data_IF_895137629140
#
_entry.id   IF_895137629140
#
_cell.length_a   1.000
_cell.length_b   1.000
_cell.length_c   1.000
_cell.angle_alpha   90.00
_cell.angle_beta   90.00
_cell.angle_gamma   90.00
#
_symmetry.space_group_name_H-M   'P 1'
#
loop_
_entity.id
_entity.type
_entity.pdbx_description
1 polymer ?
#
# COMPACT_ATOMS: atom_id res chain seq x y z
N UNK A 1 38.09 3.12 0.30
CA UNK A 1 36.72 2.43 0.73
C UNK A 1 36.78 0.92 0.26
N UNK A 2 36.60 -0.01 0.79
CA UNK A 2 36.46 -1.17 0.39
C UNK A 2 34.97 -1.61 0.42
N UNK A 3 34.52 -2.31 -0.98
CA UNK A 3 33.33 -3.06 -1.34
C UNK A 3 33.06 -4.24 -0.98
N UNK A 4 32.21 -4.50 -0.04
CA UNK A 4 31.95 -5.53 0.56
C UNK A 4 30.50 -6.33 -0.39
N UNK A 5 31.09 -7.50 -0.93
CA UNK A 5 30.24 -7.65 -1.95
C UNK A 5 29.08 -8.86 -1.56
N UNK A 6 29.73 -9.57 -0.54
CA UNK A 6 28.73 -10.64 0.63
C UNK A 6 27.54 -9.86 1.24
N UNK A 7 27.87 -8.34 1.93
CA UNK A 7 26.92 -7.39 2.38
C UNK A 7 25.68 -6.73 1.57
N UNK A 8 26.49 -6.90 0.59
CA UNK A 8 25.26 -6.36 -1.17
C UNK A 8 24.82 -7.35 -1.28
N UNK A 9 24.93 -8.74 -1.29
CA UNK A 9 23.90 -9.88 -1.43
C UNK A 9 23.19 -10.29 -0.51
N UNK A 10 23.60 -9.71 1.05
CA UNK A 10 22.42 -10.09 2.15
C UNK A 10 21.22 -8.88 1.93
N UNK A 11 21.65 -7.53 1.53
CA UNK A 11 21.28 -6.59 1.10
C UNK A 11 19.54 -6.89 0.03
N UNK A 12 19.80 -7.76 -1.32
CA UNK A 12 19.45 -8.09 -1.93
C UNK A 12 18.71 -9.37 -1.94
N UNK A 13 18.80 -10.49 -0.62
CA UNK A 13 18.51 -11.89 -0.15
C UNK A 13 17.78 -11.60 1.07
N UNK A 14 16.61 -9.98 0.97
CA UNK A 14 16.01 -10.46 2.14
C UNK A 14 14.53 -11.42 1.65
N UNK A 15 13.76 -11.62 2.40
CA UNK A 15 12.78 -12.64 2.11
C UNK A 15 11.60 -12.18 1.68
N UNK A 16 10.95 -12.22 0.13
CA UNK A 16 9.67 -11.78 0.18
C UNK A 16 8.54 -11.86 0.88
N UNK A 17 7.66 -11.53 1.23
CA UNK A 17 6.79 -11.60 2.36
C UNK A 17 5.27 -11.37 1.48
N UNK A 18 4.21 -12.17 1.27
CA UNK A 18 2.92 -11.84 1.40
C UNK A 18 2.53 -11.85 2.18
N UNK A 19 0.76 -10.47 2.45
CA UNK A 19 0.23 -10.89 3.56
C UNK A 19 -0.61 -10.16 2.75
N UNK A 20 -2.43 -10.76 3.59
CA UNK A 20 -3.21 -10.20 3.22
C UNK A 20 -4.14 -9.15 4.26
N UNK A 21 -4.05 -7.88 3.86
CA UNK A 21 -4.72 -6.59 4.94
C UNK A 21 -5.88 -6.66 4.97
N UNK A 22 -7.12 -6.91 5.59
CA UNK A 22 -8.73 -6.49 5.10
C UNK A 22 -8.28 -5.52 5.67
N UNK A 23 -9.47 -4.40 4.92
CA UNK A 23 -10.02 -3.33 5.66
C UNK A 23 -11.74 -3.25 5.63
N UNK A 24 -12.07 -3.55 6.78
CA UNK A 24 -13.67 -3.25 7.20
C UNK A 24 -14.37 -2.07 6.17
N UNK A 25 -15.65 -2.48 6.20
CA UNK A 25 -16.83 -1.24 5.53
C UNK A 25 -16.32 -0.10 6.87
N UNK A 26 -16.82 -0.50 8.04
CA UNK A 26 -16.71 0.58 8.89
C UNK A 26 -15.10 1.06 9.22
N UNK A 27 -13.94 0.87 8.69
CA UNK A 27 -12.89 1.15 8.81
C UNK A 27 -12.48 2.34 7.70
N UNK A 28 -13.29 1.57 6.47
CA UNK A 28 -13.08 2.35 4.94
C UNK A 28 -13.62 3.86 5.07
N UNK A 29 -15.01 3.75 5.70
CA UNK A 29 -16.19 5.27 5.84
C UNK A 29 -15.34 5.88 6.89
N UNK A 30 -14.24 5.39 7.82
CA UNK A 30 -13.88 6.56 8.88
C UNK A 30 -12.77 7.20 8.44
N UNK A 31 -12.11 6.70 7.34
CA UNK A 31 -11.21 6.93 6.34
C UNK A 31 -11.29 8.37 5.92
N UNK A 32 -10.32 9.33 6.28
CA UNK A 32 -10.41 10.61 5.95
C UNK A 32 -8.71 11.09 5.38
N UNK A 33 -8.19 12.41 5.55
CA UNK A 33 -7.21 13.02 4.81
C UNK A 33 -5.72 12.90 6.14
N UNK A 34 -6.80 13.26 7.60
CA UNK A 34 -6.04 13.05 8.65
C UNK A 34 -6.09 11.79 9.50
N UNK A 35 -6.96 10.86 9.00
CA UNK A 35 -6.85 9.74 9.22
C UNK A 35 -6.58 8.52 8.65
N UNK A 36 -5.10 8.42 8.64
CA UNK A 36 -4.54 7.42 7.64
C UNK A 36 -4.98 5.82 8.08
N UNK A 37 -4.78 4.89 7.26
CA UNK A 37 -5.34 3.47 8.35
C UNK A 37 -3.56 3.18 7.68
N UNK A 38 -2.57 2.40 8.84
CA UNK A 38 -1.76 1.44 8.45
C UNK A 38 -1.92 0.49 7.76
N UNK A 39 -1.30 0.07 6.81
CA UNK A 39 -1.38 -1.08 6.12
C UNK A 39 -0.14 -2.03 6.61
N UNK A 40 0.79 -1.67 6.21
CA UNK A 40 2.39 -2.29 6.78
C UNK A 40 2.70 -1.15 7.88
N UNK A 41 3.35 -1.78 9.02
CA UNK A 41 3.86 -0.60 9.87
C UNK A 41 5.39 -0.42 9.18
N UNK A 42 5.86 0.77 9.93
CA UNK A 42 7.26 0.55 8.97
C UNK A 42 8.24 -0.11 9.99
N UNK A 43 9.47 -0.43 8.89
CA UNK A 43 10.08 -1.54 8.99
C UNK A 43 11.31 -1.10 10.26
N UNK A 44 11.47 0.39 10.27
CA UNK A 44 13.13 0.58 11.48
C UNK A 44 13.52 1.26 10.61
N UNK A 45 14.48 2.16 11.36
CA UNK A 45 15.46 2.77 10.92
C UNK A 45 16.64 1.79 10.30
N UNK A 46 17.27 2.46 9.53
CA UNK A 46 18.18 2.08 8.41
C UNK A 46 17.29 0.83 7.33
N UNK A 47 16.11 0.84 7.65
CA UNK A 47 15.45 0.09 6.50
C UNK A 47 14.38 1.05 5.95
N UNK A 48 13.96 0.12 4.49
CA UNK A 48 12.77 0.21 4.07
C UNK A 48 11.99 -1.04 3.24
N UNK A 49 10.96 -0.01 2.92
CA UNK A 49 9.64 -1.62 2.72
C UNK A 49 9.81 -1.73 0.91
N UNK A 50 10.27 -2.75 0.09
CA UNK A 50 10.01 -2.76 -1.22
C UNK A 50 9.27 -3.46 -1.76
N UNK A 51 8.25 -2.49 -1.80
CA UNK A 51 6.47 -2.84 -2.18
C UNK A 51 6.79 -3.37 -3.72
N UNK A 52 6.46 -4.86 -3.97
CA UNK A 52 6.51 -5.45 -5.10
C UNK A 52 5.48 -5.48 -5.80
N UNK A 53 4.62 -5.47 -5.46
CA UNK A 53 2.96 -5.66 -5.93
C UNK A 53 1.54 -5.36 -4.87
N UNK A 54 0.86 -4.95 -5.22
CA UNK A 54 -0.51 -4.93 -4.35
C UNK A 54 -1.63 -4.62 -5.47
N UNK A 55 -2.21 -6.35 -5.11
CA UNK A 55 -3.86 -6.75 -5.26
C UNK A 55 -4.53 -6.07 -4.42
N UNK A 56 -5.70 -5.32 -4.93
CA UNK A 56 -6.68 -4.93 -4.41
C UNK A 56 -7.83 -5.86 -4.39
N UNK A 57 -8.66 -6.56 -3.62
CA UNK A 57 -9.85 -7.20 -3.99
C UNK A 57 -11.14 -6.58 -3.18
N UNK A 58 -11.87 -6.08 -3.97
CA UNK A 58 -12.72 -5.41 -3.71
C UNK A 58 -14.12 -6.45 -3.47
N UNK A 59 -14.28 -6.80 -2.19
CA UNK A 59 -15.64 -7.75 -2.21
C UNK A 59 -16.83 -6.74 -2.11
N UNK A 60 -17.32 -6.34 -2.90
CA UNK A 60 -18.87 -5.38 -3.19
C UNK A 60 -20.16 -5.27 -2.12
N UNK A 61 -20.52 -6.63 -1.44
CA UNK A 61 -21.37 -6.44 -0.89
C UNK A 61 -22.88 -6.29 -1.41
N UNK A 62 -23.36 -5.81 -0.75
CA UNK A 62 -25.20 -5.69 -1.26
C UNK A 62 -25.08 -4.11 -1.55
N UNK A 63 -24.07 -3.24 -0.41
CA UNK A 63 -24.25 -1.62 -1.25
C UNK A 63 -22.82 -1.52 -1.62
N UNK A 64 -22.72 -0.90 -2.46
CA UNK A 64 -21.04 -0.58 -2.83
C UNK A 64 -20.85 0.69 -2.29
N UNK A 65 -19.72 0.95 -2.41
CA UNK A 65 -19.02 2.17 -1.67
C UNK A 65 -18.84 3.35 -2.54
N UNK A 66 -19.25 4.59 -1.92
CA UNK A 66 -19.09 5.50 -2.57
C UNK A 66 -17.91 6.73 -2.05
N UNK A 67 -16.86 6.53 -2.23
CA UNK A 67 -15.98 7.34 -2.01
C UNK A 67 -15.97 8.49 -3.09
N UNK A 68 -16.00 10.23 -1.86
CA UNK A 68 -15.91 11.11 -3.03
C UNK A 68 -14.44 11.30 -3.78
N UNK A 69 -13.58 10.89 -3.24
CA UNK A 69 -12.24 10.85 -4.09
C UNK A 69 -11.34 9.83 -4.08
N UNK A 70 -10.54 9.34 -5.14
CA UNK A 70 -9.51 8.38 -5.52
C UNK A 70 -8.79 8.06 -3.93
N UNK A 71 -9.38 6.86 -3.33
CA UNK A 71 -8.27 6.84 -1.80
C UNK A 71 -6.76 6.37 -2.74
N UNK A 72 -6.25 6.87 -1.91
CA UNK A 72 -4.60 7.21 -2.02
C UNK A 72 -3.61 6.01 -0.70
N UNK A 73 -2.42 5.61 -1.62
CA UNK A 73 -1.50 4.68 -0.89
C UNK A 73 -0.20 5.65 -1.14
N UNK A 74 0.03 5.62 0.38
CA UNK A 74 1.47 6.64 0.48
C UNK A 74 2.91 5.88 1.52
N UNK A 75 3.91 6.04 1.43
CA UNK A 75 4.75 5.94 2.35
C UNK A 75 6.17 5.46 1.51
N UNK A 76 6.01 4.05 1.52
CA UNK A 76 7.65 3.26 0.96
C UNK A 76 8.00 4.02 -0.40
N UNK A 77 6.65 3.93 -1.32
CA UNK A 77 7.45 4.98 -2.91
C UNK A 77 5.93 5.25 -3.08
N UNK A 78 5.61 6.20 -4.18
CA UNK A 78 4.45 6.74 -5.14
C UNK A 78 3.79 5.72 -5.48
N UNK A 79 2.36 5.62 -5.42
CA UNK A 79 1.42 4.81 -6.21
C UNK A 79 0.57 5.66 -7.01
N UNK A 80 -0.25 5.17 -8.21
CA UNK A 80 -1.13 5.88 -8.61
C UNK A 80 -2.41 5.41 -7.68
N UNK A 81 -3.28 6.76 -7.74
CA UNK A 81 -4.82 6.65 -6.78
C UNK A 81 -4.96 5.12 -7.32
N UNK A 82 -6.13 5.22 -5.86
CA UNK A 82 -6.98 3.84 -6.84
C UNK A 82 -8.41 4.52 -7.13
N UNK A 83 -9.28 4.29 -8.22
CA UNK A 83 -10.00 4.44 -9.12
C UNK A 83 -11.42 5.05 -8.08
N UNK A 84 -11.77 5.46 -7.98
CA UNK A 84 -13.07 5.50 -6.99
C UNK A 84 -14.53 5.37 -7.29
N UNK A 85 -14.42 5.20 -8.84
CA UNK A 85 -15.72 5.13 -9.67
C UNK A 85 -15.96 3.51 -9.52
N UNK A 86 -17.19 3.00 -10.49
CA UNK A 86 -17.51 1.99 -10.61
C UNK A 86 -17.24 0.79 -11.04
N UNK A 87 -15.38 0.98 -11.43
CA UNK A 87 -14.82 0.09 -12.44
C UNK A 87 -13.70 -0.39 -11.36
N UNK A 88 -14.11 0.17 -9.56
CA UNK A 88 -13.15 -0.49 -8.49
C UNK A 88 -13.89 -0.24 -7.29
N UNK A 89 -13.88 0.58 -6.71
CA UNK A 89 -14.09 1.32 -5.54
C UNK A 89 -15.48 1.00 -5.17
N UNK A 90 -16.26 1.96 -6.24
CA UNK A 90 -18.03 1.91 -6.17
C UNK A 90 -18.44 0.76 -7.09
N UNK A 91 -17.72 -0.78 -7.33
CA UNK A 91 -18.05 -1.52 -8.33
C UNK A 91 -19.47 -2.08 -6.79
N UNK A 92 -20.43 -2.45 -7.78
CA UNK A 92 -21.24 -3.37 -7.92
C UNK A 92 -21.24 -5.15 -7.38
N UNK A 93 -20.31 -5.01 -8.00
CA UNK A 93 -19.55 -6.72 -8.13
C UNK A 93 -18.67 -6.41 -7.63
N UNK A 94 -17.84 -7.89 -7.28
CA UNK A 94 -16.21 -8.00 -6.66
C UNK A 94 -15.44 -8.14 -8.02
N UNK A 95 -14.32 -7.12 -7.47
CA UNK A 95 -13.26 -6.71 -8.60
C UNK A 95 -12.18 -7.01 -7.59
N UNK A 96 -11.49 -7.20 -8.46
CA UNK A 96 -9.44 -7.56 -8.47
C UNK A 96 -8.65 -6.47 -9.30
N UNK A 97 -7.95 -5.33 -8.70
CA UNK A 97 -6.98 -4.33 -8.88
C UNK A 97 -6.05 -4.87 -8.42
N UNK A 98 -5.48 -4.31 -9.87
CA UNK A 98 -3.56 -4.27 -9.31
C UNK A 98 -3.30 -2.48 -9.55
N UNK A 99 -2.65 -2.51 -8.15
CA UNK A 99 -2.21 -1.32 -8.11
C UNK A 99 -1.21 -0.93 -8.50
N UNK A 100 -1.32 0.03 -9.58
CA UNK A 100 -0.19 0.99 -9.89
C UNK A 100 1.06 1.28 -9.37
N UNK A 101 2.50 1.32 -9.23
CA UNK A 101 3.80 2.56 -9.02
C UNK A 101 3.51 3.59 -9.80
N UNK A 102 3.33 4.76 -9.13
CA UNK A 102 3.18 6.26 -9.78
C UNK A 102 4.35 6.27 -11.13
N UNK A 103 4.76 6.93 -12.12
CA UNK A 103 6.04 6.99 -12.77
C UNK A 103 6.82 7.99 -12.21
N UNK A 104 6.63 8.82 -11.20
CA UNK A 104 7.65 9.86 -10.80
C UNK A 104 7.24 9.86 -8.92
N UNK A 105 8.44 9.97 -8.21
CA UNK A 105 9.87 9.36 -8.68
C UNK A 105 9.40 7.96 -8.53
N UNK A 106 9.69 7.11 -9.26
CA UNK A 106 10.16 5.61 -9.86
C UNK A 106 11.40 5.38 -9.04
N UNK A 107 11.19 4.10 -8.27
CA UNK A 107 12.84 3.33 -7.43
C UNK A 107 13.07 3.93 -6.17
N UNK A 108 12.52 4.67 -6.07
CA UNK A 108 12.97 5.73 -4.77
C UNK A 108 12.59 5.01 -3.93
N UNK A 109 12.80 4.55 -2.35
CA UNK A 109 12.59 4.06 -1.13
C UNK A 109 12.46 4.41 -0.36
N UNK A 110 11.39 4.98 0.46
CA UNK A 110 11.56 6.14 1.53
C UNK A 110 11.98 5.13 2.89
N UNK A 111 13.09 5.53 3.86
CA UNK A 111 13.40 4.61 4.57
C UNK A 111 12.79 4.62 5.82
N UNK A 112 12.55 4.13 7.00
CA UNK A 112 11.16 3.66 7.88
C UNK A 112 9.84 4.30 7.75
N UNK A 113 9.17 4.00 6.40
CA UNK A 113 8.12 4.42 5.91
C UNK A 113 7.22 3.20 6.19
N UNK A 114 5.79 3.77 6.88
CA UNK A 114 4.68 2.52 6.96
C UNK A 114 4.04 2.64 5.48
N UNK A 115 3.63 1.99 4.82
CA UNK A 115 2.47 2.06 4.18
C UNK A 115 0.76 1.68 4.40
N UNK A 116 0.74 3.06 4.01
CA UNK A 116 -0.95 3.69 4.61
C UNK A 116 -1.75 3.88 3.25
N UNK A 117 -3.11 3.56 3.49
CA UNK A 117 -3.65 4.32 3.41
C UNK A 117 -4.78 5.58 3.08
N UNK A 118 -4.85 6.24 2.77
CA UNK A 118 -5.89 7.33 3.13
C UNK A 118 -7.03 8.00 1.63
N UNK A 119 -8.07 8.28 2.38
CA UNK A 119 -9.10 8.94 1.75
C UNK A 119 -9.06 10.51 0.39
N UNK A 120 -7.28 10.54 0.60
CA UNK A 120 -7.35 11.80 -0.52
C UNK A 120 -8.17 13.10 -0.65
N UNK A 121 -8.21 13.55 1.08
CA UNK A 121 -9.03 14.41 1.20
C UNK A 121 -10.82 14.35 0.52
N UNK A 122 -10.90 12.98 0.79
CA UNK A 122 -12.50 12.35 0.33
C UNK A 122 -13.01 12.06 1.66
N UNK A 123 -14.38 11.23 1.76
CA UNK A 123 -14.98 10.82 2.16
C UNK A 123 -15.77 9.80 1.60
N UNK A 124 -15.64 8.18 2.34
CA UNK A 124 -16.73 7.43 2.17
C UNK A 124 -18.12 6.94 3.27
N UNK A 125 -19.73 7.10 2.36
CA UNK A 125 -20.06 7.14 3.57
C UNK A 125 -21.56 5.84 3.72
N UNK A 126 -21.28 5.17 2.52
CA UNK A 126 -21.50 4.28 1.69
C UNK A 126 -20.71 2.85 1.82
N UNK A 127 -21.56 1.99 1.85
CA UNK A 127 -20.83 0.54 1.71
C UNK A 127 -20.86 -0.30 2.81
N UNK A 128 -21.09 -1.94 2.89
CA UNK A 128 -21.11 -2.41 3.48
C UNK A 128 -20.16 -3.98 3.41
N UNK A 129 -19.34 -3.74 1.97
CA UNK A 129 -18.28 -4.86 1.56
C UNK A 129 -17.07 -4.54 2.54
N UNK A 130 -16.18 -5.38 1.60
CA UNK A 130 -14.66 -5.66 2.25
C UNK A 130 -13.30 -5.13 1.43
N UNK A 131 -12.40 -4.29 1.51
CA UNK A 131 -11.40 -4.32 1.04
C UNK A 131 -10.34 -4.86 1.66
N UNK A 132 -9.98 -6.17 0.35
CA UNK A 132 -8.64 -7.09 1.01
C UNK A 132 -7.39 -6.69 0.00
N UNK A 133 -6.23 -6.27 0.68
CA UNK A 133 -4.85 -5.73 0.37
C UNK A 133 -4.30 -6.77 0.55
N UNK A 134 -3.72 -7.36 -0.94
CA UNK A 134 -2.42 -8.58 -0.66
C UNK A 134 -1.28 -7.68 -1.23
N UNK A 135 -0.44 -7.53 -0.10
CA UNK A 135 0.82 -6.99 -0.95
C UNK A 135 2.02 -7.80 -0.75
N UNK A 136 2.39 -8.08 -1.63
CA UNK A 136 4.23 -8.44 -1.65
C UNK A 136 4.68 -7.82 -1.57
N UNK A 137 5.97 -8.06 -0.70
CA UNK A 137 7.33 -6.92 -0.31
C UNK A 137 8.13 -7.35 0.30
N UNK A 138 9.44 -6.95 0.16
CA UNK A 138 10.36 -7.60 1.09
C UNK A 138 11.45 -6.23 1.64
N UNK A 139 11.78 -6.53 2.56
CA UNK A 139 12.37 -5.10 3.74
C UNK A 139 14.15 -5.02 3.66
N UNK A 140 14.05 -4.16 2.81
CA UNK A 140 15.55 -4.10 2.48
C UNK A 140 16.42 -2.77 3.40
N UNK A 141 17.58 -3.07 3.82
CA UNK A 141 19.04 -2.58 4.60
C UNK A 141 19.10 -1.19 3.73
N UNK A 142 19.27 0.12 4.48
CA UNK A 142 19.50 1.18 3.88
C UNK A 142 20.71 1.85 4.73
N UNK A 143 21.01 0.74 5.74
CA UNK A 143 22.37 1.36 6.47
C UNK A 143 23.52 1.54 5.63
N UNK A 144 24.79 2.01 5.79
CA UNK A 144 26.22 2.07 5.43
C UNK A 144 26.72 0.70 5.82
N UNK A 145 26.09 -0.24 6.26
CA UNK A 145 26.99 -1.00 6.55
C UNK A 145 27.78 -1.88 5.40
N UNK A 146 27.26 -1.84 4.18
CA UNK A 146 27.95 -2.28 3.13
C UNK A 146 29.61 -1.82 2.92
N UNK A 147 30.01 -1.63 4.03
CA UNK A 147 31.30 -1.01 3.98
C UNK A 147 32.32 -1.99 4.91
#
# INVERSE_FOLDING_TARGET
RSFNISALQSLFNEDVVNVVVPVTATVFKTLTDSTPITLLAAPGAGKALDIQQIILFVDAGSVAFNPSQDPDLAGPTTFTAIPKGSTVCASTTDVLYKVGLSASPVGILVQNAALTLTANAGTTTTGNGMLYFNITYKTVNTSSTMV
#
